data_IF_248308340429
#
_entry.id   IF_248308340429
#
_cell.length_a   1.000
_cell.length_b   1.000
_cell.length_c   1.000
_cell.angle_alpha   90.00
_cell.angle_beta   90.00
_cell.angle_gamma   90.00
#
_symmetry.space_group_name_H-M   'P 1'
#
loop_
_entity.id
_entity.type
_entity.pdbx_description
1 polymer ?
#
# COMPACT_ATOMS: atom_id res chain seq x y z
N UNK A 1 -4.49 -2.55 -18.85
CA UNK A 1 -4.01 -1.56 -19.18
C UNK A 1 -2.49 -1.26 -17.73
N UNK A 2 -1.58 -1.29 -17.62
CA UNK A 2 -0.38 -0.97 -16.96
C UNK A 2 -0.12 0.61 -16.76
N UNK A 3 -0.74 0.92 -16.01
CA UNK A 3 -0.89 3.00 -15.43
C UNK A 3 1.04 2.52 -15.04
N UNK A 4 1.39 3.60 -15.54
CA UNK A 4 2.77 4.08 -15.89
C UNK A 4 3.26 5.13 -14.68
N UNK A 5 4.33 4.95 -13.82
CA UNK A 5 4.10 5.26 -12.85
C UNK A 5 4.74 6.96 -13.17
N UNK A 6 5.87 6.57 -14.27
CA UNK A 6 6.94 8.00 -14.99
C UNK A 6 5.74 9.30 -14.93
N UNK A 7 4.93 9.43 -15.21
CA UNK A 7 3.81 10.35 -14.98
C UNK A 7 3.17 10.87 -14.56
N UNK A 8 3.11 10.08 -12.84
CA UNK A 8 2.24 10.06 -11.79
C UNK A 8 2.94 11.22 -10.98
N UNK A 9 1.43 12.32 -10.69
CA UNK A 9 2.13 13.00 -9.41
C UNK A 9 2.03 12.38 -8.24
N UNK A 10 2.80 12.56 -7.26
CA UNK A 10 3.12 12.18 -5.70
C UNK A 10 1.39 11.60 -5.34
N UNK A 11 1.13 12.26 -5.62
CA UNK A 11 -0.29 11.88 -4.78
C UNK A 11 -1.26 10.80 -5.84
N UNK A 12 -1.57 11.51 -7.05
CA UNK A 12 -1.84 10.18 -7.83
C UNK A 12 -1.02 8.78 -7.64
N UNK A 13 0.17 8.96 -7.43
CA UNK A 13 0.54 7.37 -6.51
C UNK A 13 0.01 7.00 -5.50
N UNK A 14 0.37 8.04 -4.48
CA UNK A 14 -0.28 7.77 -3.29
C UNK A 14 -2.00 6.88 -3.24
N UNK A 15 -2.83 7.14 -4.11
CA UNK A 15 -3.97 6.63 -4.50
C UNK A 15 -4.21 5.66 -4.78
N UNK A 16 -3.47 5.60 -6.16
CA UNK A 16 -3.28 4.31 -6.81
C UNK A 16 -2.56 3.22 -5.87
N UNK A 17 -1.72 3.14 -5.15
CA UNK A 17 -0.84 2.30 -4.21
C UNK A 17 -1.59 2.14 -3.19
N UNK A 18 -2.84 2.22 -2.67
CA UNK A 18 -4.33 1.85 -1.87
C UNK A 18 -4.81 0.78 -2.54
N UNK A 19 -4.75 0.38 -3.55
CA UNK A 19 -5.61 -0.03 -4.51
C UNK A 19 -5.28 -1.68 -4.17
N UNK A 20 -3.76 -1.68 -4.06
CA UNK A 20 -3.14 -3.48 -3.84
C UNK A 20 -2.37 -3.31 -2.72
N UNK A 21 -1.11 -4.59 -2.51
CA UNK A 21 -0.46 -4.90 -1.87
C UNK A 21 0.79 -4.53 -2.31
N UNK A 22 1.35 -3.69 -2.36
CA UNK A 22 2.70 -3.46 -2.61
C UNK A 22 3.65 -3.74 -1.41
N UNK A 23 5.14 -3.87 -1.73
CA UNK A 23 6.60 -4.48 -0.78
C UNK A 23 6.24 -4.30 0.75
N UNK A 24 5.79 -2.94 0.95
CA UNK A 24 5.83 -2.38 1.94
C UNK A 24 4.37 -3.26 2.99
N UNK A 25 3.70 -3.89 2.32
CA UNK A 25 2.33 -4.37 2.92
C UNK A 25 2.61 -5.74 3.11
N UNK A 26 3.34 -6.45 1.96
CA UNK A 26 4.26 -7.52 2.31
C UNK A 26 4.85 -7.68 3.29
N UNK A 27 6.08 -7.30 3.51
CA UNK A 27 6.64 -6.86 5.17
C UNK A 27 5.47 -6.86 6.53
N UNK A 28 4.11 -5.93 6.11
CA UNK A 28 3.58 -6.12 6.94
C UNK A 28 2.84 -7.36 7.42
N UNK A 29 2.44 -7.82 6.22
CA UNK A 29 1.85 -9.04 6.35
C UNK A 29 2.65 -10.25 6.80
N UNK A 30 3.74 -10.23 6.32
CA UNK A 30 4.81 -11.52 7.01
C UNK A 30 5.18 -10.87 8.30
N UNK A 31 4.55 -10.16 9.17
CA UNK A 31 4.72 -10.18 10.08
C UNK A 31 6.50 -9.39 10.60
N UNK A 32 7.09 -8.70 9.69
CA UNK A 32 8.16 -8.24 9.55
C UNK A 32 8.38 -6.64 10.16
N UNK A 33 7.25 -6.43 9.89
CA UNK A 33 7.30 -5.11 9.82
C UNK A 33 7.30 -4.35 11.66
N UNK A 34 7.96 -3.76 11.95
CA UNK A 34 7.98 -3.14 13.59
C UNK A 34 6.99 -2.00 13.73
N UNK A 35 6.60 -1.34 12.61
CA UNK A 35 6.09 -0.09 12.81
C UNK A 35 4.68 -0.12 11.77
N UNK A 36 3.90 -1.29 11.81
CA UNK A 36 2.39 -1.41 11.23
C UNK A 36 1.96 -3.18 11.76
N UNK A 37 1.09 -2.89 11.90
CA UNK A 37 0.44 -4.23 12.26
C UNK A 37 -0.30 -4.62 11.15
N UNK A 38 -0.98 -6.27 11.00
CA UNK A 38 -1.53 -6.81 9.97
C UNK A 38 -2.60 -6.29 10.14
N UNK A 39 -3.05 -5.69 11.10
CA UNK A 39 -4.66 -5.23 11.38
C UNK A 39 -4.44 -3.57 10.87
N UNK A 40 -3.75 -3.22 10.92
CA UNK A 40 -3.77 -1.20 10.94
C UNK A 40 -3.20 -1.58 9.67
N UNK A 41 -2.52 -2.57 8.98
CA UNK A 41 -2.61 -2.57 7.10
C UNK A 41 -4.52 -2.92 6.66
N UNK A 42 -4.88 -3.77 7.18
CA UNK A 42 -5.91 -3.80 6.90
C UNK A 42 -6.92 -2.75 6.72
N UNK A 43 -7.60 -2.48 7.39
CA UNK A 43 -7.81 -0.87 7.94
C UNK A 43 -7.52 -0.09 6.64
N UNK A 44 -6.54 0.11 6.74
CA UNK A 44 -5.62 1.29 5.45
C UNK A 44 -6.46 0.81 3.93
N UNK A 45 -6.08 -0.64 3.93
CA UNK A 45 -6.67 -1.22 2.30
C UNK A 45 -8.27 -1.14 2.10
N UNK A 46 -8.82 -1.38 3.46
CA UNK A 46 -10.15 -1.72 3.02
C UNK A 46 -11.16 -0.50 3.63
N UNK A 47 -10.42 0.59 3.96
CA UNK A 47 -11.00 1.58 4.31
C UNK A 47 -12.05 1.86 5.88
N UNK A 48 -11.43 0.49 6.39
CA UNK A 48 -12.84 0.43 7.77
C UNK A 48 -12.19 1.34 8.82
#
# INVERSE_FOLDING_TARGET
>A
MSKSTLKMSHREWLEDRKKGIGGSDVATVLGLNKYKSPYQLWLEKTGQ
#
